data_IF_913907157541
#
_entry.id   IF_913907157541
#
_cell.length_a   1.000
_cell.length_b   1.000
_cell.length_c   1.000
_cell.angle_alpha   90.00
_cell.angle_beta   90.00
_cell.angle_gamma   90.00
#
_symmetry.space_group_name_H-M   'P 1'
#
loop_
_entity.id
_entity.type
_entity.pdbx_description
1 polymer ?
#
# COMPACT_ATOMS: atom_id res chain seq x y z
N UNK A 1 -30.85 19.19 4.05
CA UNK A 1 -29.94 17.90 4.60
C UNK A 1 -28.50 18.15 4.59
N UNK A 2 -27.97 18.13 6.10
CA UNK A 2 -26.63 18.81 6.41
C UNK A 2 -25.51 17.48 5.46
N UNK A 3 -24.70 17.87 5.00
CA UNK A 3 -23.92 17.18 4.10
C UNK A 3 -22.78 16.82 5.44
N UNK A 4 -22.86 15.68 6.12
CA UNK A 4 -21.87 15.43 7.11
C UNK A 4 -20.29 15.01 6.22
N UNK A 5 -19.36 15.92 6.69
CA UNK A 5 -17.99 15.33 6.29
C UNK A 5 -18.18 14.02 6.98
N UNK A 6 -17.61 12.89 6.05
CA UNK A 6 -16.79 11.86 6.55
C UNK A 6 -15.58 12.34 6.56
N UNK A 7 -15.01 12.95 7.63
CA UNK A 7 -13.88 12.93 8.06
C UNK A 7 -13.07 11.63 8.15
N UNK A 8 -12.81 10.96 6.89
CA UNK A 8 -12.18 10.15 6.64
C UNK A 8 -10.30 10.03 7.65
N UNK A 9 -10.15 9.71 9.08
CA UNK A 9 -8.86 9.80 9.50
C UNK A 9 -8.03 9.51 8.84
N UNK A 10 -7.22 10.71 8.19
CA UNK A 10 -5.55 10.40 7.83
C UNK A 10 -5.10 9.74 9.06
N UNK A 11 -4.72 8.37 8.78
CA UNK A 11 -3.81 7.74 9.84
C UNK A 11 -2.66 8.49 9.73
N UNK A 12 -2.23 8.90 10.93
CA UNK A 12 -0.71 9.67 10.49
C UNK A 12 0.21 8.52 10.09
N UNK A 13 0.52 8.60 8.75
CA UNK A 13 1.52 8.08 8.42
C UNK A 13 3.31 8.79 8.74
N UNK A 14 3.83 7.91 9.07
CA UNK A 14 5.51 8.31 9.09
C UNK A 14 6.11 7.32 8.31
N UNK A 15 7.16 8.78 7.39
CA UNK A 15 7.50 7.97 6.12
C UNK A 15 8.45 7.06 6.37
N UNK A 16 9.13 5.66 5.70
CA UNK A 16 10.11 5.16 6.03
C UNK A 16 10.81 5.69 4.48
N UNK A 17 12.38 5.39 4.15
CA UNK A 17 13.35 5.30 2.93
C UNK A 17 13.30 3.88 2.88
N UNK A 18 12.93 3.98 1.42
CA UNK A 18 12.72 3.01 0.81
C UNK A 18 14.38 2.72 -0.43
N UNK A 19 15.32 1.81 -0.73
CA UNK A 19 16.23 1.80 -1.56
C UNK A 19 15.30 2.10 -2.69
N UNK A 20 15.96 2.51 -4.04
CA UNK A 20 15.99 2.54 -4.99
C UNK A 20 15.12 0.71 -5.91
N UNK A 21 16.12 -0.19 -5.31
CA UNK A 21 15.80 -1.52 -5.61
C UNK A 21 14.34 -2.16 -5.21
N UNK A 22 14.12 -1.42 -3.90
CA UNK A 22 12.79 -1.95 -3.16
C UNK A 22 11.83 -1.02 -3.98
N UNK A 23 11.81 -0.15 -4.18
CA UNK A 23 10.76 0.52 -4.82
C UNK A 23 10.61 0.20 -6.15
N UNK A 24 11.73 -0.36 -6.95
CA UNK A 24 11.31 -1.57 -7.95
C UNK A 24 10.58 -2.32 -8.08
N UNK A 25 11.20 -3.25 -7.12
CA UNK A 25 10.11 -4.25 -6.68
C UNK A 25 8.47 -4.34 -6.00
N UNK A 26 8.33 -3.09 -5.52
CA UNK A 26 7.13 -2.85 -5.20
C UNK A 26 5.93 -2.46 -6.46
N UNK A 27 6.91 -1.52 -7.66
CA UNK A 27 6.48 -1.49 -8.56
C UNK A 27 6.01 -2.92 -9.28
N UNK A 28 7.01 -3.99 -9.69
CA UNK A 28 6.80 -4.89 -10.58
C UNK A 28 5.53 -5.69 -9.51
N UNK A 29 4.87 -6.05 -8.34
CA UNK A 29 3.87 -6.09 -7.28
C UNK A 29 2.68 -5.09 -8.12
N UNK A 30 2.93 -3.91 -7.87
CA UNK A 30 1.55 -3.35 -8.70
C UNK A 30 1.17 -3.43 -9.94
N UNK A 31 2.35 -4.07 -10.88
CA UNK A 31 1.93 -4.12 -12.47
C UNK A 31 1.47 -5.61 -12.35
N UNK A 32 1.89 -6.81 -11.52
CA UNK A 32 1.30 -8.18 -11.89
C UNK A 32 -0.27 -7.86 -11.08
N UNK A 33 -0.23 -7.07 -10.25
CA UNK A 33 -1.90 -7.16 -9.84
C UNK A 33 -2.49 -6.39 -10.39
N UNK A 34 -2.18 -4.96 -11.40
CA UNK A 34 -2.86 -4.68 -12.41
C UNK A 34 -3.13 -5.48 -13.60
N UNK A 35 -2.73 -6.50 -13.97
CA UNK A 35 -2.61 -7.41 -14.70
C UNK A 35 -3.58 -8.39 -14.52
N UNK A 36 -4.00 -8.97 -13.22
CA UNK A 36 -4.68 -9.57 -12.44
C UNK A 36 -6.19 -9.17 -12.16
N UNK A 37 -5.98 -7.66 -12.43
CA UNK A 37 -7.49 -7.39 -11.84
C UNK A 37 -8.78 -7.22 -12.79
N UNK A 38 -8.48 -7.83 -14.13
CA UNK A 38 -9.73 -8.40 -15.13
C UNK A 38 -10.06 -6.40 -15.45
N UNK A 39 -10.07 -5.06 -14.73
CA UNK A 39 -10.64 -4.16 -14.91
C UNK A 39 -8.96 -3.06 -15.25
N UNK A 40 -8.01 -3.67 -14.84
CA UNK A 40 -6.50 -2.56 -14.69
C UNK A 40 -6.17 -1.38 -13.42
N UNK A 41 -7.24 -2.25 -12.31
CA UNK A 41 -7.03 -1.02 -11.17
C UNK A 41 -5.81 -2.26 -9.95
N UNK A 42 -5.09 -1.39 -9.46
CA UNK A 42 -4.12 -2.00 -8.51
C UNK A 42 -3.90 -1.02 -7.39
N UNK A 43 -3.94 -1.67 -6.25
CA UNK A 43 -3.25 -0.89 -5.00
C UNK A 43 -2.04 -0.19 -5.25
N UNK A 44 -1.86 0.79 -4.84
CA UNK A 44 -0.91 1.89 -4.72
C UNK A 44 0.52 1.55 -4.34
N UNK A 45 1.55 2.23 -4.65
CA UNK A 45 2.72 1.99 -3.93
C UNK A 45 2.64 1.93 -2.22
N UNK A 46 2.02 2.82 -1.91
CA UNK A 46 1.95 3.12 -0.04
C UNK A 46 1.13 1.74 0.31
N UNK A 47 -0.01 1.45 0.04
CA UNK A 47 -0.64 0.37 0.46
C UNK A 47 -0.08 -1.05 0.15
N UNK A 48 0.98 -1.15 -0.92
CA UNK A 48 1.62 -2.42 -1.06
C UNK A 48 2.60 -2.72 -0.12
N UNK A 49 3.49 -1.33 -0.28
CA UNK A 49 4.71 -1.47 0.78
C UNK A 49 3.95 -1.56 2.52
N UNK A 50 3.16 -1.00 2.96
CA UNK A 50 2.58 -1.14 3.88
C UNK A 50 2.23 -2.86 4.51
N UNK A 51 0.83 -3.30 3.28
CA UNK A 51 1.00 -4.35 3.39
C UNK A 51 2.17 -5.39 3.58
N UNK A 52 2.99 -5.04 2.88
CA UNK A 52 4.42 -5.89 2.77
C UNK A 52 4.84 -5.88 4.34
N UNK A 53 5.31 -5.18 4.91
CA UNK A 53 5.39 -4.40 6.44
C UNK A 53 5.10 -5.05 7.39
N UNK A 54 3.48 -4.84 7.59
CA UNK A 54 2.66 -5.72 8.20
C UNK A 54 2.73 -7.13 8.37
N UNK A 55 2.91 -7.66 6.82
CA UNK A 55 3.35 -9.33 6.80
C UNK A 55 4.21 -9.50 7.71
N UNK A 56 5.44 -8.73 7.53
CA UNK A 56 6.94 -9.38 7.74
C UNK A 56 6.78 -9.03 9.01
N UNK A 57 5.95 -8.16 9.66
CA UNK A 57 6.32 -7.93 10.91
C UNK A 57 4.71 -9.04 11.83
N UNK A 58 4.22 -9.57 11.27
CA UNK A 58 3.38 -10.33 11.62
C UNK A 58 3.92 -11.61 11.88
N UNK A 59 5.11 -11.85 10.86
CA UNK A 59 5.82 -13.31 10.77
C UNK A 59 7.11 -13.09 11.68
N UNK A 60 7.02 -11.79 12.17
CA UNK A 60 8.34 -11.95 12.93
C UNK A 60 7.86 -11.92 14.23
N UNK A 61 6.69 -11.03 14.72
CA UNK A 61 6.19 -11.23 16.28
C UNK A 61 5.18 -11.87 16.35
N UNK A 62 4.76 -13.01 15.72
CA UNK A 62 4.11 -14.68 15.78
C UNK A 62 5.32 -15.46 16.05
#
# INVERSE_FOLDING_TARGET
>A
IKYQEVVMSKQSVKPVLLSEAQIQAIRKIQEQQRHQSGIGVAPTIHEIARGLVDKALQQHLG
#
